data_IF_973076588457
#
_entry.id   IF_973076588457
#
_cell.length_a   1.000
_cell.length_b   1.000
_cell.length_c   1.000
_cell.angle_alpha   90.00
_cell.angle_beta   90.00
_cell.angle_gamma   90.00
#
_symmetry.space_group_name_H-M   'P 1'
#
loop_
_entity.id
_entity.type
_entity.pdbx_description
1 polymer ?
#
# COMPACT_ATOMS: atom_id res chain seq x y z
N UNK A 1 -24.47 21.85 -20.33
CA UNK A 1 -23.27 22.43 -19.28
C UNK A 1 -23.21 21.33 -18.13
N UNK A 2 -24.52 20.92 -17.11
CA UNK A 2 -23.91 19.61 -16.35
C UNK A 2 -23.68 18.46 -16.51
N UNK A 3 -24.05 18.02 -17.50
CA UNK A 3 -23.73 16.59 -18.43
C UNK A 3 -21.48 16.39 -18.42
N UNK A 4 -21.71 17.90 -19.50
CA UNK A 4 -20.31 18.11 -19.75
C UNK A 4 -18.84 17.57 -18.86
N UNK A 5 -19.31 18.69 -17.53
CA UNK A 5 -19.05 18.82 -16.16
C UNK A 5 -18.73 17.42 -15.62
N UNK A 6 -19.95 16.48 -15.63
CA UNK A 6 -20.14 15.23 -15.29
C UNK A 6 -18.84 14.30 -15.59
N UNK A 7 -19.27 14.17 -17.02
CA UNK A 7 -17.92 13.45 -18.34
C UNK A 7 -16.68 14.02 -17.81
N UNK A 8 -16.21 15.01 -17.84
CA UNK A 8 -15.25 15.72 -17.37
C UNK A 8 -14.59 15.32 -15.99
N UNK A 9 -15.16 15.75 -14.80
CA UNK A 9 -14.66 14.74 -13.76
C UNK A 9 -14.48 13.34 -13.68
N UNK A 10 -14.94 12.57 -14.57
CA UNK A 10 -15.06 10.97 -14.56
C UNK A 10 -13.92 10.98 -15.16
N UNK A 11 -13.33 11.35 -16.55
CA UNK A 11 -11.84 11.75 -17.06
C UNK A 11 -11.34 11.76 -16.54
N UNK A 12 -11.23 12.88 -15.28
CA UNK A 12 -9.82 13.47 -14.56
C UNK A 12 -9.68 12.28 -13.49
N UNK A 13 -10.54 11.64 -12.84
CA UNK A 13 -10.53 10.92 -12.20
C UNK A 13 -9.45 9.77 -12.50
N UNK A 14 -10.18 9.15 -13.59
CA UNK A 14 -9.20 8.13 -14.31
C UNK A 14 -7.18 8.53 -14.60
N UNK A 15 -7.48 9.69 -14.95
CA UNK A 15 -6.39 9.89 -15.74
C UNK A 15 -5.33 9.87 -14.29
N UNK A 16 -6.10 10.71 -13.33
CA UNK A 16 -5.15 10.97 -11.96
C UNK A 16 -4.76 9.65 -11.49
N UNK A 17 -6.08 8.71 -11.36
CA UNK A 17 -5.89 7.06 -10.86
C UNK A 17 -4.65 6.88 -11.61
N UNK A 18 -4.46 6.54 -13.04
CA UNK A 18 -4.18 5.97 -13.81
C UNK A 18 -2.08 6.68 -13.95
N UNK A 19 -2.29 7.90 -13.60
CA UNK A 19 -0.72 8.53 -13.29
C UNK A 19 -0.12 7.82 -11.58
N UNK A 20 -1.05 7.77 -11.10
CA UNK A 20 -0.44 7.22 -9.59
C UNK A 20 0.03 5.82 -9.95
N UNK A 21 -0.81 5.21 -10.52
CA UNK A 21 -0.80 3.87 -10.84
C UNK A 21 0.83 3.58 -11.72
N UNK A 22 1.19 4.49 -12.72
CA UNK A 22 2.52 4.39 -13.44
C UNK A 22 2.96 4.36 -12.21
N UNK A 23 3.44 5.75 -11.70
CA UNK A 23 4.08 6.47 -10.81
C UNK A 23 4.58 5.34 -9.64
N UNK A 24 3.68 4.67 -8.74
CA UNK A 24 3.48 3.57 -7.93
C UNK A 24 4.14 2.25 -8.40
N UNK A 25 3.83 1.66 -9.58
CA UNK A 25 3.92 0.77 -9.98
C UNK A 25 5.35 -0.08 -9.88
N UNK A 26 6.39 1.07 -10.49
CA UNK A 26 8.18 0.87 -10.32
C UNK A 26 8.68 1.12 -8.92
N UNK A 27 7.68 0.96 -8.36
CA UNK A 27 7.81 1.27 -6.22
C UNK A 27 7.79 0.01 -5.81
N UNK A 28 7.12 -0.92 -6.68
CA UNK A 28 6.25 -2.31 -5.57
C UNK A 28 7.53 -3.35 -5.71
N UNK A 29 7.49 -3.61 -4.10
CA UNK A 29 8.29 -4.86 -3.98
C UNK A 29 9.88 -4.48 -3.81
N UNK A 30 10.83 -5.65 -3.22
CA UNK A 30 11.53 -5.41 -2.85
C UNK A 30 13.27 -4.77 -4.07
N UNK A 31 12.53 -5.36 -5.43
CA UNK A 31 13.65 -4.52 -5.94
C UNK A 31 12.79 -3.36 -7.28
N UNK A 32 11.73 -2.90 -6.45
CA UNK A 32 11.33 -1.66 -6.78
C UNK A 32 12.27 -0.30 -6.40
N UNK A 33 11.95 0.79 -7.49
CA UNK A 33 12.69 1.51 -7.64
C UNK A 33 12.54 2.99 -6.45
N UNK A 34 13.35 3.65 -5.90
CA UNK A 34 13.39 4.71 -5.21
C UNK A 34 12.57 5.75 -6.33
N UNK A 35 11.99 6.72 -5.29
CA UNK A 35 11.32 7.85 -6.47
C UNK A 35 12.01 9.08 -5.72
N UNK A 36 12.72 9.83 -6.44
CA UNK A 36 13.55 11.55 -5.91
C UNK A 36 12.33 12.23 -6.07
N UNK A 37 11.27 12.57 -5.28
CA UNK A 37 10.63 14.04 -4.88
C UNK A 37 11.08 15.01 -4.36
N UNK A 38 11.03 16.18 -5.30
CA UNK A 38 11.51 17.54 -5.18
C UNK A 38 10.13 18.28 -4.78
N UNK A 39 10.19 18.84 -3.86
CA UNK A 39 8.74 19.79 -3.06
C UNK A 39 9.66 20.98 -2.57
N UNK A 40 9.43 22.25 -2.60
CA UNK A 40 9.68 23.31 -1.73
C UNK A 40 11.37 23.15 -1.81
N UNK A 41 12.05 23.07 -3.06
CA UNK A 41 14.03 22.90 -2.35
C UNK A 41 14.05 21.73 -1.60
N UNK A 42 12.87 20.96 -0.69
CA UNK A 42 13.57 19.75 -0.10
C UNK A 42 13.61 19.11 -0.96
N UNK A 43 14.65 17.51 -1.12
CA UNK A 43 14.79 16.16 -1.85
C UNK A 43 14.00 15.30 -0.88
N UNK A 44 13.46 14.27 -1.43
CA UNK A 44 12.59 13.31 -0.81
C UNK A 44 12.88 11.67 -1.72
N UNK A 45 13.98 10.82 -1.02
CA UNK A 45 14.34 9.71 -1.75
C UNK A 45 13.69 8.97 -0.97
N UNK A 46 12.17 7.57 -1.67
CA UNK A 46 11.69 7.03 -1.06
C UNK A 46 10.73 6.24 -2.05
N UNK A 47 10.86 5.00 -1.98
CA UNK A 47 9.78 3.85 -2.50
C UNK A 47 8.34 3.81 -1.55
N UNK A 48 8.04 4.53 -0.86
CA UNK A 48 6.96 4.47 0.14
C UNK A 48 5.38 4.92 -0.58
N UNK A 49 4.44 4.34 -1.36
CA UNK A 49 3.08 4.89 -1.74
C UNK A 49 2.61 6.03 -0.91
N UNK A 50 2.27 5.90 0.12
CA UNK A 50 1.78 6.88 1.33
C UNK A 50 2.65 7.55 1.04
N UNK A 51 3.82 7.67 1.46
CA UNK A 51 5.07 9.01 1.35
C UNK A 51 4.52 9.93 -0.36
N UNK A 52 4.62 8.89 -1.02
CA UNK A 52 4.88 9.10 -2.59
C UNK A 52 3.44 9.87 -3.18
N UNK A 53 2.26 9.58 -2.63
CA UNK A 53 0.97 10.25 -2.26
C UNK A 53 0.62 11.99 -1.85
N UNK A 54 1.63 11.87 -0.61
CA UNK A 54 1.15 13.62 -0.46
C UNK A 54 2.13 14.15 -1.14
N UNK A 55 3.16 13.80 -1.78
CA UNK A 55 3.62 14.95 -2.71
C UNK A 55 2.80 15.17 -4.56
N UNK A 56 1.76 14.47 -4.19
CA UNK A 56 0.61 14.74 -5.78
C UNK A 56 -0.27 16.09 -5.19
N UNK A 57 -0.40 16.91 -6.31
CA UNK A 57 -1.32 18.04 -6.34
C UNK A 57 -2.79 17.66 -5.83
N UNK A 58 -3.49 18.86 -5.11
CA UNK A 58 -4.64 17.95 -4.45
C UNK A 58 -5.63 18.19 -5.33
N UNK A 59 -6.27 16.37 -5.33
CA UNK A 59 -7.05 15.75 -6.18
C UNK A 59 -8.15 15.12 -5.35
N UNK A 60 -9.37 15.05 -5.14
CA UNK A 60 -10.55 14.32 -4.19
C UNK A 60 -9.61 12.67 -4.37
N UNK A 61 -9.77 11.63 -5.52
CA UNK A 61 -9.23 10.54 -5.15
C UNK A 61 -7.89 10.42 -4.52
N UNK A 62 -7.05 11.41 -4.58
CA UNK A 62 -5.85 11.57 -3.70
C UNK A 62 -6.12 11.28 -2.06
N UNK A 63 -7.19 11.94 -1.64
CA UNK A 63 -7.35 11.66 -0.33
C UNK A 63 -8.25 10.50 0.30
N UNK A 64 -9.00 9.74 -0.66
CA UNK A 64 -9.50 8.82 -0.75
C UNK A 64 -8.25 7.92 -0.68
N UNK A 65 -7.50 7.70 -1.26
CA UNK A 65 -6.86 6.87 -1.66
C UNK A 65 -5.43 7.07 -0.58
N UNK A 66 -5.62 8.01 0.15
CA UNK A 66 -4.66 8.24 1.44
C UNK A 66 -5.32 7.48 2.50
N UNK A 67 -6.50 7.53 2.78
CA UNK A 67 -7.51 6.94 3.75
C UNK A 67 -7.40 5.49 3.72
N UNK A 68 -7.33 4.91 2.69
CA UNK A 68 -7.29 3.50 2.36
C UNK A 68 -5.82 3.14 2.47
N UNK A 69 -4.74 3.67 2.36
CA UNK A 69 -3.12 3.32 2.31
C UNK A 69 -2.74 3.44 4.39
N UNK A 70 -3.61 4.42 4.59
CA UNK A 70 -3.43 4.49 6.43
C UNK A 70 -4.34 3.32 6.98
N UNK A 71 -5.13 2.70 6.49
CA UNK A 71 -6.44 2.18 6.88
C UNK A 71 -5.63 0.46 6.74
N UNK A 72 -4.93 0.53 5.60
CA UNK A 72 -3.64 -0.43 5.82
C UNK A 72 -2.31 -1.17 6.27
N UNK A 73 -2.15 0.25 6.63
CA UNK A 73 -0.70 0.43 7.88
C UNK A 73 -1.34 0.46 9.09
N UNK A 74 -2.50 0.46 9.64
CA UNK A 74 -2.96 1.04 10.81
C UNK A 74 -3.30 -0.66 11.53
N UNK A 75 -3.71 -1.52 10.40
CA UNK A 75 -4.62 -2.91 10.59
C UNK A 75 -3.01 -3.75 10.56
N UNK A 76 -2.68 -3.65 8.89
CA UNK A 76 -1.23 -4.44 8.78
C UNK A 76 -0.22 -3.75 8.65
N UNK A 77 0.26 -2.94 8.09
CA UNK A 77 1.48 -2.32 8.44
C UNK A 77 2.58 -2.67 7.52
N UNK A 78 2.27 -3.48 6.17
CA UNK A 78 2.14 -3.87 4.77
C UNK A 78 1.52 -3.90 3.96
N UNK A 79 2.16 -3.63 2.38
CA UNK A 79 1.15 -3.67 1.81
C UNK A 79 0.39 -2.67 1.02
N UNK A 80 0.87 -1.39 1.66
CA UNK A 80 0.57 -0.02 1.66
C UNK A 80 0.73 0.86 0.25
N UNK A 81 1.52 0.28 -0.42
CA UNK A 81 1.46 0.45 -2.19
C UNK A 81 0.92 -0.05 -2.55
N UNK A 82 0.82 -1.47 -2.73
CA UNK A 82 -0.27 -2.85 -3.09
C UNK A 82 -1.56 -2.37 -2.85
N UNK A 83 -1.96 -1.53 -1.81
CA UNK A 83 -3.71 -1.48 -2.26
C UNK A 83 -3.75 -0.09 -2.45
N UNK A 84 -2.87 0.99 -3.00
CA UNK A 84 -3.05 1.70 -4.47
C UNK A 84 -2.85 1.37 -5.29
N UNK A 85 -2.20 0.36 -5.54
CA UNK A 85 -1.75 -0.28 -7.12
C UNK A 85 -2.97 -1.00 -7.59
N UNK A 86 -3.61 -1.62 -6.45
CA UNK A 86 -5.18 -2.46 -6.66
C UNK A 86 -6.13 -1.26 -6.84
N UNK A 87 -6.30 -0.73 -6.20
CA UNK A 87 -7.47 0.26 -6.32
C UNK A 87 -7.29 1.17 -7.90
N UNK A 88 -6.19 1.67 -8.08
CA UNK A 88 -5.94 2.10 -9.52
C UNK A 88 -6.60 1.09 -10.15
N UNK A 89 -5.87 0.04 -10.20
CA UNK A 89 -5.90 -1.08 -11.61
C UNK A 89 -7.52 -1.24 -11.60
N UNK A 90 -8.56 -1.57 -10.68
CA UNK A 90 -9.24 -2.26 -10.58
C UNK A 90 -10.09 -0.42 -11.30
N UNK A 91 -10.05 0.63 -10.79
CA UNK A 91 -10.78 1.70 -11.50
C UNK A 91 -10.63 1.89 -12.78
N UNK A 92 -9.03 1.78 -13.22
CA UNK A 92 -8.94 1.96 -14.81
C UNK A 92 -9.38 0.62 -15.19
N UNK A 93 -9.34 -0.84 -15.02
CA UNK A 93 -10.71 -1.67 -15.61
C UNK A 93 -12.22 -1.05 -15.85
N UNK A 94 -12.30 -1.00 -14.56
CA UNK A 94 -14.12 -0.43 -14.88
C UNK A 94 -14.36 0.58 -15.71
N UNK A 95 -13.68 1.61 -16.26
CA UNK A 95 -13.46 2.77 -16.82
C UNK A 95 -14.67 2.12 -18.03
N UNK A 96 -13.91 1.18 -18.56
CA UNK A 96 -15.02 0.51 -19.80
C UNK A 96 -16.12 0.30 -19.70
N UNK A 97 -16.56 -0.11 -18.40
CA UNK A 97 -18.18 -0.53 -17.87
C UNK A 97 -18.81 0.88 -18.25
N UNK A 98 -18.39 1.50 -17.10
CA UNK A 98 -18.83 3.32 -17.37
C UNK A 98 -18.64 3.94 -18.42
N UNK A 99 -18.12 3.91 -19.24
CA UNK A 99 -18.37 4.08 -20.93
C UNK A 99 -19.35 3.40 -21.62
N UNK A 100 -19.75 1.94 -21.20
CA UNK A 100 -20.90 1.65 -21.63
C UNK A 100 -22.12 2.25 -21.24
N UNK A 101 -22.04 3.35 -20.44
CA UNK A 101 -22.72 3.46 -19.35
C UNK A 101 -23.81 2.84 -18.72
N UNK A 102 -23.14 2.00 -18.00
CA UNK A 102 -23.50 0.75 -16.75
C UNK A 102 -23.50 1.48 -15.70
N UNK A 103 -24.64 1.74 -14.92
CA UNK A 103 -24.73 2.54 -13.72
C UNK A 103 -23.92 2.24 -12.75
N UNK A 104 -23.18 3.09 -11.95
CA UNK A 104 -21.94 2.61 -11.18
C UNK A 104 -22.65 1.92 -9.93
N UNK A 105 -24.12 2.07 -9.36
CA UNK A 105 -24.34 1.47 -8.42
C UNK A 105 -23.74 -0.20 -8.54
N UNK A 106 -25.07 -0.35 -9.93
CA UNK A 106 -24.54 -1.57 -10.44
C UNK A 106 -23.37 -2.70 -10.43
N UNK A 107 -22.08 -1.72 -10.67
CA UNK A 107 -21.12 -1.97 -10.68
C UNK A 107 -20.20 -1.94 -9.49
N UNK A 108 -21.08 -1.46 -8.22
CA UNK A 108 -20.44 -1.46 -6.93
C UNK A 108 -21.06 -2.67 -6.42
N UNK A 109 -22.34 -3.39 -6.78
CA UNK A 109 -23.42 -4.32 -5.91
C UNK A 109 -22.47 -5.75 -6.46
N UNK A 110 -21.87 -5.71 -8.01
CA UNK A 110 -21.42 -6.71 -8.35
C UNK A 110 -19.84 -7.29 -7.59
N UNK A 111 -18.91 -5.60 -7.21
CA UNK A 111 -17.98 -5.73 -6.48
C UNK A 111 -17.62 -6.28 -5.82
N UNK A 112 -18.95 -6.19 -4.91
CA UNK A 112 -19.40 -6.62 -3.36
C UNK A 112 -19.45 -8.27 -3.61
N UNK A 113 -19.81 -8.98 -4.64
CA UNK A 113 -19.87 -10.36 -4.67
C UNK A 113 -18.83 -11.26 -5.17
N UNK A 114 -17.73 -10.22 -6.13
CA UNK A 114 -16.69 -10.35 -6.49
C UNK A 114 -15.23 -10.68 -5.29
N UNK A 115 -15.68 -9.37 -4.24
CA UNK A 115 -14.84 -9.64 -3.06
C UNK A 115 -15.41 -10.65 -2.09
N UNK A 116 -16.35 -11.04 -1.96
CA UNK A 116 -16.93 -12.60 -1.14
C UNK A 116 -16.35 -13.47 -1.74
N UNK A 117 -16.44 -13.67 -2.93
CA UNK A 117 -15.95 -15.08 -3.99
C UNK A 117 -14.40 -14.79 -4.06
N UNK A 118 -13.68 -13.77 -3.92
CA UNK A 118 -12.30 -13.68 -3.82
C UNK A 118 -11.41 -13.68 -2.30
N UNK A 119 -12.22 -13.66 -1.21
CA UNK A 119 -11.98 -14.03 -0.28
C UNK A 119 -12.31 -15.38 0.45
N UNK A 120 -13.16 -15.74 0.08
CA UNK A 120 -13.35 -16.95 0.21
C UNK A 120 -12.37 -18.11 -0.09
N UNK A 121 -12.02 -17.74 -1.53
CA UNK A 121 -10.58 -18.45 -2.18
C UNK A 121 -9.55 -18.21 -1.45
N UNK A 122 -9.17 -17.05 -0.81
CA UNK A 122 -7.98 -16.67 -0.11
C UNK A 122 -7.83 -18.03 0.71
N UNK A 123 -8.64 -17.55 1.46
CA UNK A 123 -9.46 -18.22 3.02
C UNK A 123 -9.03 -20.25 2.68
N UNK A 124 -9.60 -20.79 0.88
CA UNK A 124 -9.52 -21.68 0.82
C UNK A 124 -8.05 -22.45 0.72
N UNK A 125 -6.90 -21.49 0.18
CA UNK A 125 -5.56 -21.74 -0.05
C UNK A 125 -4.78 -21.26 0.75
N UNK A 126 -5.30 -20.59 1.93
CA UNK A 126 -4.21 -19.98 3.12
C UNK A 126 -3.34 -21.07 3.50
N UNK A 127 -2.37 -20.63 3.73
CA UNK A 127 -1.29 -21.46 4.65
C UNK A 127 -1.29 -21.06 6.38
N UNK A 128 -1.41 -21.79 7.22
CA UNK A 128 -1.21 -21.64 8.27
C UNK A 128 0.01 -21.26 9.04
N UNK A 129 0.09 -20.06 9.17
CA UNK A 129 1.25 -19.34 10.03
C UNK A 129 2.02 -20.73 11.21
N UNK A 130 3.00 -21.05 10.97
CA UNK A 130 4.00 -22.39 12.02
C UNK A 130 5.61 -21.75 12.22
N UNK A 131 6.33 -22.55 13.24
CA UNK A 131 8.02 -22.04 13.14
C UNK A 131 8.39 -22.37 11.49
N UNK A 132 8.23 -23.29 10.86
CA UNK A 132 8.84 -23.65 9.86
C UNK A 132 8.80 -22.10 8.93
N UNK A 133 7.56 -21.48 9.08
CA UNK A 133 7.25 -20.19 8.03
C UNK A 133 7.12 -18.71 8.29
N UNK A 134 7.82 -18.38 9.81
CA UNK A 134 7.45 -17.49 10.56
C UNK A 134 8.59 -16.51 9.73
N UNK A 135 9.55 -17.26 9.79
CA UNK A 135 10.77 -16.38 9.11
C UNK A 135 10.85 -15.82 7.92
N UNK A 136 10.22 -16.47 6.92
CA UNK A 136 10.22 -16.42 5.52
C UNK A 136 9.19 -15.27 5.56
N UNK A 137 8.12 -14.69 6.17
CA UNK A 137 6.94 -14.04 6.69
C UNK A 137 7.81 -13.03 6.93
N UNK A 138 8.50 -12.98 8.34
CA UNK A 138 8.72 -11.32 8.78
C UNK A 138 10.02 -10.76 7.68
N UNK A 139 10.72 -11.94 7.20
CA UNK A 139 12.03 -11.47 6.04
C UNK A 139 10.95 -10.40 4.83
N UNK A 140 9.76 -11.25 4.59
CA UNK A 140 9.13 -10.65 3.22
C UNK A 140 8.78 -9.09 3.80
N UNK A 141 8.24 -9.10 4.82
CA UNK A 141 7.48 -7.55 5.34
C UNK A 141 8.66 -6.28 5.39
N UNK A 142 9.98 -7.40 5.65
CA UNK A 142 11.13 -6.15 6.19
C UNK A 142 12.05 -5.88 4.91
N UNK A 143 12.02 -7.12 3.91
CA UNK A 143 12.30 -6.45 2.79
C UNK A 143 12.21 -5.59 1.62
N UNK A 144 10.51 -5.11 2.43
CA UNK A 144 9.53 -4.47 1.25
C UNK A 144 10.46 -2.77 1.76
N UNK A 145 10.93 -2.34 2.98
CA UNK A 145 11.28 -1.31 3.52
C UNK A 145 12.67 -0.90 4.09
N UNK A 146 13.35 -2.04 4.44
CA UNK A 146 14.49 -2.23 5.31
C UNK A 146 15.59 -2.92 4.20
N UNK A 147 16.69 -2.02 3.75
CA UNK A 147 18.22 -2.59 3.08
C UNK A 147 18.99 -3.23 4.08
N UNK A 148 19.07 -3.79 3.92
CA UNK A 148 20.51 -4.24 4.65
C UNK A 148 20.64 -5.12 5.99
N UNK A 149 19.58 -5.29 6.87
CA UNK A 149 19.54 -5.73 8.25
C UNK A 149 18.39 -6.76 8.40
N UNK A 150 17.75 -7.04 7.16
CA UNK A 150 16.40 -7.35 7.16
C UNK A 150 16.23 -8.99 8.40
N UNK A 151 17.84 -9.46 8.43
CA UNK A 151 17.71 -11.04 8.91
C UNK A 151 17.67 -11.05 10.14
N UNK A 152 18.60 -10.17 10.66
CA UNK A 152 18.79 -9.67 12.20
C UNK A 152 17.65 -9.45 13.06
N UNK A 153 17.15 -8.11 12.17
CA UNK A 153 15.70 -7.81 12.44
C UNK A 153 14.36 -8.78 12.63
N UNK A 154 14.55 -9.16 11.79
CA UNK A 154 13.71 -10.65 11.75
C UNK A 154 13.64 -11.68 13.10
N UNK A 155 15.02 -12.05 13.26
CA UNK A 155 15.45 -12.79 14.89
C UNK A 155 14.96 -12.11 15.65
N UNK A 156 15.18 -10.76 16.14
CA UNK A 156 15.02 -9.70 16.99
C UNK A 156 13.25 -9.82 17.42
N UNK A 157 12.73 -9.35 15.70
CA UNK A 157 11.11 -9.64 16.42
C UNK A 157 10.71 -10.59 16.06
N UNK A 158 11.02 -12.00 15.94
CA UNK A 158 10.31 -13.14 16.31
C UNK A 158 10.55 -13.54 17.97
N UNK A 159 12.04 -13.13 18.16
CA UNK A 159 11.89 -13.74 19.94
C UNK A 159 11.45 -12.25 20.65
N UNK A 160 11.04 -11.07 20.47
CA UNK A 160 10.21 -10.97 20.82
C UNK A 160 8.63 -10.53 20.75
N UNK A 161 7.91 -11.16 19.63
CA UNK A 161 6.45 -12.00 19.58
C UNK A 161 6.93 -13.22 20.46
N UNK A 162 7.52 -13.96 20.57
CA UNK A 162 7.37 -15.38 21.34
C UNK A 162 7.41 -15.04 22.54
N UNK A 163 8.36 -13.93 23.09
CA UNK A 163 8.39 -13.65 24.75
C UNK A 163 7.30 -12.87 25.06
N UNK A 164 6.01 -12.48 24.19
CA UNK A 164 4.84 -11.73 24.73
C UNK A 164 3.57 -12.44 24.17
N UNK A 165 3.89 -13.62 23.88
CA UNK A 165 2.76 -14.16 23.38
C UNK A 165 1.79 -13.23 21.88
N UNK A 166 2.88 -12.95 20.70
CA UNK A 166 2.15 -12.43 20.15
C UNK A 166 1.35 -10.98 19.93
N UNK A 167 1.57 -10.37 20.99
CA UNK A 167 0.82 -9.26 21.87
C UNK A 167 1.60 -7.87 21.33
N UNK A 168 0.73 -7.04 20.25
CA UNK A 168 2.08 -5.96 19.51
C UNK A 168 2.37 -5.07 20.89
N UNK A 169 1.15 -4.77 21.72
CA UNK A 169 1.37 -3.75 22.84
C UNK A 169 2.21 -3.82 23.77
N UNK A 170 2.40 -5.14 23.68
CA UNK A 170 3.83 -5.38 24.81
C UNK A 170 5.32 -5.13 24.44
N UNK A 171 5.09 -5.06 22.76
CA UNK A 171 6.20 -5.18 22.09
C UNK A 171 6.98 -3.40 22.47
N UNK A 172 7.58 -2.80 22.98
CA UNK A 172 8.37 -1.20 22.91
C UNK A 172 9.27 -1.44 21.97
N UNK A 173 9.53 -0.75 21.39
CA UNK A 173 10.62 -0.07 20.42
C UNK A 173 11.30 0.89 20.42
N UNK A 174 12.99 0.64 20.84
CA UNK A 174 13.81 1.70 21.32
C UNK A 174 14.69 2.25 20.54
N UNK A 175 13.94 3.24 19.52
CA UNK A 175 15.38 4.20 18.85
C UNK A 175 16.00 4.84 19.41
N UNK A 176 17.58 4.20 19.68
CA UNK A 176 18.55 5.22 20.39
C UNK A 176 19.83 5.75 19.18
N UNK A 177 20.07 6.71 18.98
CA UNK A 177 20.99 6.85 18.15
C UNK A 177 22.65 7.33 18.41
N UNK A 178 23.20 6.24 18.43
CA UNK A 178 24.34 5.93 18.75
C UNK A 178 25.51 7.43 18.17
N UNK A 179 25.72 8.12 18.22
CA UNK A 179 26.69 9.72 17.71
C UNK A 179 27.75 8.75 18.18
N UNK A 180 28.36 7.99 17.01
CA UNK A 180 29.75 7.98 16.85
C UNK A 180 30.65 9.29 17.14
N UNK A 181 30.75 9.33 18.17
CA UNK A 181 31.92 10.22 18.80
C UNK A 181 33.49 9.77 17.64
N UNK A 182 33.33 10.29 16.17
CA UNK A 182 34.52 10.26 15.93
C UNK A 182 35.55 11.23 16.50
N UNK A 183 36.51 10.47 17.36
CA UNK A 183 37.67 11.15 17.64
C UNK A 183 39.00 11.67 16.24
#
# INVERSE_FOLDING_TARGET
MKEQREVSIKSSIFESANALLMTLSTSLGPKGLDKMLIKNNKTTVTNDGATILKFFTQHPIHSILSNVSSSQDDKCGDGTTSVIILTCSLLNALRKLIEMEIHPSIICDHLEKCKEIAINYIDSVKIPINRSNIFDTVITTLNSKIVGNAVEMAKAAISAMDGCGYRKEKIRILKKLEVLLTK
#
